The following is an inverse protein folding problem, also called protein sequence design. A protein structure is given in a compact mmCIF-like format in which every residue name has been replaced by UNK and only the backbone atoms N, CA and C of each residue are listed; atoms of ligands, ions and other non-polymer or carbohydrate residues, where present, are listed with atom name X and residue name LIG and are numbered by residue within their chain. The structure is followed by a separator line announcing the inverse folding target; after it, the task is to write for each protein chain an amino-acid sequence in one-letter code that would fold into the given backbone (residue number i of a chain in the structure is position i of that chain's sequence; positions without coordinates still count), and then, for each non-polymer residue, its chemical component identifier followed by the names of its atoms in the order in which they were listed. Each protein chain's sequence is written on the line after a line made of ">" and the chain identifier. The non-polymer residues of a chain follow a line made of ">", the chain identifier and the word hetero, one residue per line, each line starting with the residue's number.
data_IF_985509961125
#
_entry.id   IF_985509961125
#
_cell.length_a   1.000
_cell.length_b   1.000
_cell.length_c   1.000
_cell.angle_alpha   90.00
_cell.angle_beta   90.00
_cell.angle_gamma   90.00
#
_symmetry.space_group_name_H-M   'P 1'
#
loop_
_entity.id
_entity.type
_entity.pdbx_description
1 polymer ?
#
# COMPACT_ATOMS: atom_id res chain seq x y z
N UNK A 1 1.54 -26.22 -17.21
CA UNK A 1 1.20 -24.64 -18.10
C UNK A 1 1.73 -24.06 -16.90
N UNK A 2 2.67 -22.95 -17.43
CA UNK A 2 3.30 -21.66 -16.31
C UNK A 2 2.13 -20.54 -16.64
N UNK A 3 1.52 -20.40 -14.95
CA UNK A 3 0.86 -19.05 -14.60
C UNK A 3 2.02 -18.01 -14.76
N UNK A 4 1.62 -16.70 -15.12
CA UNK A 4 2.09 -15.30 -15.22
C UNK A 4 1.16 -14.89 -14.07
N UNK A 5 2.57 -14.28 -12.74
CA UNK A 5 1.80 -13.61 -12.08
C UNK A 5 2.28 -11.84 -11.95
N UNK A 6 2.21 -10.98 -12.28
CA UNK A 6 3.00 -9.64 -12.06
C UNK A 6 2.11 -9.35 -10.92
N UNK A 7 3.39 -9.02 -10.03
CA UNK A 7 3.47 -8.64 -8.71
C UNK A 7 4.16 -6.27 -9.10
N UNK A 8 3.51 -6.12 -8.53
CA UNK A 8 3.22 -4.23 -8.41
C UNK A 8 3.07 -3.81 -6.93
N UNK A 9 4.02 -2.65 -6.51
CA UNK A 9 3.54 -1.62 -6.08
C UNK A 9 3.29 -0.43 -6.12
N UNK A 10 3.03 0.43 -5.07
CA UNK A 10 2.64 2.19 -5.24
C UNK A 10 3.71 2.72 -4.84
N UNK A 11 4.93 2.38 -4.42
CA UNK A 11 5.97 2.85 -3.65
C UNK A 11 6.75 2.43 -4.56
N UNK A 12 8.02 3.20 -4.82
CA UNK A 12 9.60 2.67 -5.58
C UNK A 12 10.60 2.02 -4.10
N UNK A 13 10.22 2.43 -3.00
CA UNK A 13 10.99 1.70 -1.73
C UNK A 13 10.52 0.22 -1.79
N UNK A 14 9.15 0.00 -1.71
CA UNK A 14 8.62 -1.32 -1.24
C UNK A 14 9.08 -1.98 -3.01
N UNK A 15 9.10 -1.56 -4.17
CA UNK A 15 9.03 -2.35 -5.24
C UNK A 15 10.79 -3.08 -5.23
N UNK A 16 11.56 -2.37 -4.63
CA UNK A 16 13.14 -2.93 -3.75
C UNK A 16 13.21 -4.12 -2.70
N UNK A 17 12.22 -4.49 -2.71
CA UNK A 17 11.71 -5.27 -1.17
C UNK A 17 11.86 -6.77 -1.86
N UNK A 18 10.87 -7.01 -2.90
CA UNK A 18 10.84 -7.76 -3.44
C UNK A 18 11.22 -7.75 -4.93
N UNK A 19 11.93 -9.40 -5.61
CA UNK A 19 12.57 -9.36 -6.78
C UNK A 19 11.34 -9.26 -8.04
N UNK A 20 11.54 -8.67 -8.69
CA UNK A 20 10.93 -8.37 -9.56
C UNK A 20 9.73 -7.61 -9.87
N UNK A 21 9.47 -7.36 -8.46
CA UNK A 21 8.59 -6.49 -8.65
C UNK A 21 9.10 -4.63 -9.25
N UNK A 22 7.85 -3.80 -9.84
CA UNK A 22 8.13 -2.62 -10.25
C UNK A 22 6.96 -1.81 -9.37
N UNK A 23 7.14 -0.18 -9.53
CA UNK A 23 5.77 0.48 -9.34
C UNK A 23 4.82 0.31 -10.48
N UNK A 24 3.57 0.96 -10.11
CA UNK A 24 2.49 0.50 -10.79
C UNK A 24 2.95 1.44 -12.14
N UNK A 25 3.13 2.89 -11.92
CA UNK A 25 3.72 3.42 -12.53
C UNK A 25 4.52 2.98 -13.75
N UNK A 26 5.53 2.37 -13.83
CA UNK A 26 6.92 1.54 -14.41
C UNK A 26 6.05 0.25 -15.01
N UNK A 27 5.19 -0.02 -14.51
CA UNK A 27 4.88 -1.29 -14.77
C UNK A 27 3.59 -0.65 -16.23
N UNK A 28 2.81 -0.67 -15.72
CA UNK A 28 1.51 -0.08 -16.90
C UNK A 28 1.79 1.55 -17.48
N UNK A 29 2.56 1.99 -17.10
CA UNK A 29 3.07 3.36 -18.12
C UNK A 29 1.75 4.08 -17.53
N UNK A 30 1.19 4.65 -16.21
CA UNK A 30 0.20 5.14 -15.99
C UNK A 30 1.28 6.29 -15.24
N UNK A 31 0.63 7.72 -16.11
CA UNK A 31 1.36 8.73 -15.71
C UNK A 31 1.49 9.40 -13.93
N UNK A 32 2.64 9.81 -13.67
CA UNK A 32 2.24 10.22 -12.30
C UNK A 32 1.16 11.25 -12.07
N UNK A 33 0.54 12.36 -12.78
CA UNK A 33 0.07 13.35 -12.94
C UNK A 33 -1.03 12.92 -13.88
N UNK A 34 -2.58 12.44 -13.06
CA UNK A 34 -3.21 11.64 -13.90
C UNK A 34 -4.46 13.23 -14.14
N UNK A 35 -4.83 13.67 -15.12
CA UNK A 35 -5.60 14.23 -15.48
C UNK A 35 -7.27 13.53 -15.77
N UNK A 36 -8.30 14.42 -15.93
CA UNK A 36 -9.50 14.30 -16.09
C UNK A 36 -9.38 13.11 -17.28
N UNK A 37 -8.25 13.56 -18.13
CA UNK A 37 -8.51 13.02 -19.80
C UNK A 37 -7.22 12.38 -19.95
N UNK A 38 -6.74 11.78 -19.33
CA UNK A 38 -5.49 10.73 -19.28
C UNK A 38 -6.18 9.51 -20.00
N UNK A 39 -5.64 9.27 -20.58
CA UNK A 39 -5.44 8.03 -21.58
C UNK A 39 -4.19 6.44 -21.20
N UNK A 40 -4.26 5.73 -21.66
CA UNK A 40 -3.20 4.98 -21.21
C UNK A 40 -2.52 4.80 -22.98
N UNK A 41 -1.28 4.91 -22.41
CA UNK A 41 -0.06 4.70 -23.71
C UNK A 41 0.25 3.50 -24.29
N UNK A 42 -0.08 2.31 -23.45
CA UNK A 42 0.25 1.01 -23.82
C UNK A 42 -0.45 0.53 -25.25
N UNK A 43 0.25 0.74 -26.27
CA UNK A 43 0.22 -0.03 -27.59
C UNK A 43 -0.28 -1.32 -27.49
N UNK A 44 -1.50 -2.11 -27.97
CA UNK A 44 -1.74 -3.75 -28.15
C UNK A 44 -1.40 -4.42 -28.42
N UNK A 45 -0.29 -3.88 -29.51
CA UNK A 45 0.93 -4.60 -30.16
C UNK A 45 2.32 -4.78 -29.41
N UNK A 46 2.08 -3.89 -28.24
CA UNK A 46 3.39 -4.10 -27.84
C UNK A 46 3.87 -5.26 -26.82
N UNK A 47 5.29 -5.38 -26.33
CA UNK A 47 5.40 -6.68 -25.85
C UNK A 47 5.01 -6.74 -24.20
N UNK A 48 4.60 -5.62 -24.31
CA UNK A 48 4.56 -5.18 -22.23
C UNK A 48 2.49 -5.71 -22.65
N UNK A 49 1.93 -4.70 -23.21
CA UNK A 49 0.47 -5.51 -23.59
C UNK A 49 0.76 -6.92 -23.65
N UNK A 50 1.22 -7.89 -24.67
CA UNK A 50 1.11 -9.49 -23.92
C UNK A 50 1.27 -9.88 -22.75
N UNK A 51 2.33 -9.20 -22.31
CA UNK A 51 2.50 -9.36 -20.97
C UNK A 51 1.75 -9.89 -20.23
N UNK A 52 0.81 -8.46 -20.49
CA UNK A 52 -0.72 -8.44 -19.27
C UNK A 52 -1.46 -9.32 -19.68
N UNK A 53 -1.86 -9.50 -21.12
CA UNK A 53 -2.50 -10.30 -21.29
C UNK A 53 -2.49 -11.86 -21.13
N UNK A 54 -1.13 -12.53 -20.97
CA UNK A 54 -0.66 -13.75 -21.02
C UNK A 54 -0.79 -13.84 -19.18
N UNK A 55 -0.64 -13.00 -18.39
CA UNK A 55 -0.67 -12.68 -16.96
C UNK A 55 -2.11 -12.82 -16.58
N UNK A 56 -2.10 -14.14 -16.01
CA UNK A 56 -3.52 -14.68 -14.72
C UNK A 56 -3.91 -13.61 -13.55
N UNK A 57 -2.88 -13.51 -13.03
CA UNK A 57 -3.07 -12.48 -11.83
C UNK A 57 -2.24 -10.86 -11.81
N UNK A 58 -2.63 -10.20 -11.11
CA UNK A 58 -1.95 -9.71 -10.70
C UNK A 58 -2.22 -8.56 -9.29
N UNK A 59 -0.92 -8.70 -8.40
CA UNK A 59 -0.97 -8.05 -7.03
C UNK A 59 -0.67 -7.19 -7.09
N UNK A 60 -1.22 -5.83 -6.54
CA UNK A 60 -0.75 -4.43 -6.37
C UNK A 60 -0.57 -4.41 -4.62
N UNK A 61 0.51 -4.31 -4.04
CA UNK A 61 1.22 -4.00 -2.68
C UNK A 61 1.08 -2.52 -2.67
N UNK A 62 0.86 -2.66 -1.35
CA UNK A 62 0.90 -0.98 -0.78
C UNK A 62 -0.32 0.14 -1.47
N UNK A 63 -1.49 -0.67 -1.99
CA UNK A 63 -2.42 -0.12 -2.44
C UNK A 63 -3.41 1.32 -1.65
N UNK A 64 -3.49 1.62 -0.65
CA UNK A 64 -3.90 2.49 0.77
C UNK A 64 -2.97 3.66 0.14
N UNK A 65 -1.85 3.40 -0.49
CA UNK A 65 -1.37 4.86 -0.87
C UNK A 65 -1.91 5.88 -1.97
N UNK A 66 -1.94 4.54 -2.93
CA UNK A 66 -2.19 4.97 -4.52
C UNK A 66 -3.67 5.75 -4.48
N UNK A 67 -3.81 7.03 -5.49
CA UNK A 67 -4.73 7.43 -5.98
C UNK A 67 -6.18 7.06 -6.54
N UNK A 68 -7.27 7.35 -5.81
CA UNK A 68 -8.16 6.53 -6.35
C UNK A 68 -8.49 6.70 -8.15
N UNK A 69 -7.75 7.74 -8.48
CA UNK A 69 -8.10 7.66 -10.11
C UNK A 69 -6.87 6.81 -10.52
N UNK A 70 -5.66 6.55 -10.01
CA UNK A 70 -4.58 5.67 -10.46
C UNK A 70 -5.56 3.96 -10.74
N UNK A 71 -6.37 3.89 -10.01
CA UNK A 71 -7.57 2.31 -10.21
C UNK A 71 -8.09 2.45 -10.95
N UNK A 72 -8.77 3.79 -11.49
CA UNK A 72 -9.72 4.11 -12.32
C UNK A 72 -8.94 3.68 -13.79
N UNK A 73 -7.88 4.71 -13.96
CA UNK A 73 -7.17 4.13 -14.95
C UNK A 73 -6.62 2.92 -15.58
N UNK A 74 -5.90 2.58 -14.49
CA UNK A 74 -5.77 0.74 -14.15
C UNK A 74 -6.72 0.23 -14.62
N UNK A 75 -7.99 0.30 -14.30
CA UNK A 75 -9.22 -0.63 -14.69
C UNK A 75 -9.65 -0.81 -16.10
N UNK A 76 -9.44 0.91 -16.66
CA UNK A 76 -9.24 1.32 -18.19
C UNK A 76 -8.67 0.66 -19.05
N UNK A 77 -7.08 1.03 -18.71
CA UNK A 77 -5.90 0.12 -19.03
C UNK A 77 -6.81 -1.36 -19.23
N UNK A 78 -7.04 -2.07 -18.66
CA UNK A 78 -6.96 -3.75 -18.50
C UNK A 78 -8.36 -3.87 -19.36
N UNK A 79 -9.44 -3.05 -19.59
CA UNK A 79 -10.62 -2.97 -19.97
C UNK A 79 -10.19 -3.06 -21.32
N UNK A 80 -9.06 -1.91 -22.00
CA UNK A 80 -8.64 -1.63 -23.46
C UNK A 80 -8.11 -3.07 -23.64
N UNK A 81 -7.23 -3.20 -23.12
CA UNK A 81 -6.12 -4.50 -23.36
C UNK A 81 -6.50 -5.39 -23.67
N UNK A 82 -7.74 -5.61 -22.51
CA UNK A 82 -8.59 -7.20 -23.03
C UNK A 82 -9.86 -7.37 -23.87
N UNK A 83 -10.07 -6.15 -24.18
CA UNK A 83 -11.12 -5.81 -24.99
C UNK A 83 -12.58 -6.92 -24.24
N UNK A 84 -12.49 -6.40 -23.08
CA UNK A 84 -13.31 -6.74 -22.45
C UNK A 84 -14.47 -5.84 -21.65
N UNK A 85 -15.20 -4.63 -21.34
CA UNK A 85 -15.65 -3.95 -20.32
C UNK A 85 -15.80 -4.36 -19.20
N UNK A 86 -15.56 -5.66 -18.85
CA UNK A 86 -16.05 -5.72 -17.19
C UNK A 86 -14.74 -5.48 -16.73
N UNK A 87 -14.94 -5.00 -14.65
CA UNK A 87 -14.43 -4.69 -13.86
C UNK A 87 -12.62 -5.51 -14.46
N UNK A 88 -11.48 -4.58 -14.15
CA UNK A 88 -10.31 -4.87 -14.86
C UNK A 88 -10.19 -5.81 -15.93
N UNK A 89 -11.01 -5.90 -17.18
CA UNK A 89 -11.08 -6.83 -18.00
C UNK A 89 -10.94 -8.23 -17.37
N UNK A 90 -11.39 -8.73 -16.90
CA UNK A 90 -11.92 -10.00 -16.55
C UNK A 90 -10.35 -10.35 -16.02
N UNK A 91 -9.49 -9.57 -15.40
CA UNK A 91 -8.17 -9.93 -14.66
C UNK A 91 -8.65 -10.33 -13.70
N UNK A 92 -7.83 -11.61 -13.18
CA UNK A 92 -7.82 -11.60 -11.44
C UNK A 92 -6.71 -10.33 -10.83
N UNK A 93 -7.00 -10.00 -9.88
CA UNK A 93 -6.69 -8.49 -9.02
C UNK A 93 -6.78 -8.95 -8.01
N UNK A 94 -5.16 -8.56 -7.23
CA UNK A 94 -5.08 -8.95 -6.07
C UNK A 94 -4.83 -7.49 -5.18
N UNK A 95 -5.46 -6.80 -4.54
CA UNK A 95 -5.33 -5.45 -3.96
C UNK A 95 -4.65 -5.97 -2.74
N UNK A 96 -3.60 -4.94 -2.09
CA UNK A 96 -3.26 -5.49 -0.62
C UNK A 96 -2.61 -3.78 -0.31
N UNK A 97 -3.00 -3.37 1.01
CA UNK A 97 -2.55 -2.41 1.42
C UNK A 97 -3.35 -2.21 3.07
N UNK A 98 -2.96 -1.48 3.79
CA UNK A 98 -3.33 -0.56 4.85
C UNK A 98 -3.67 0.24 5.00
N UNK A 99 -5.33 0.58 5.36
CA UNK A 99 -5.77 1.92 4.98
C UNK A 99 -5.32 2.66 6.64
N UNK A 100 -5.17 2.22 7.80
CA UNK A 100 -4.78 2.23 8.96
C UNK A 100 -2.87 3.09 8.75
N UNK A 101 -2.20 3.37 7.27
CA UNK A 101 -1.12 3.68 7.73
C UNK A 101 -1.49 4.58 6.62
N UNK A 102 -0.36 5.22 5.68
CA UNK A 102 -0.20 6.53 4.70
C UNK A 102 -1.69 6.59 4.11
N UNK A 103 -1.93 7.73 4.18
CA UNK A 103 -3.07 7.94 2.77
C UNK A 103 -2.15 8.45 1.74
N UNK A 104 -2.94 8.54 0.39
CA UNK A 104 -2.14 8.75 -1.04
C UNK A 104 -2.10 10.13 -0.72
N UNK A 105 -0.69 10.68 -1.65
CA UNK A 105 0.18 12.07 -1.03
C UNK A 105 -0.96 13.11 -1.93
N UNK A 106 -1.25 13.92 -1.23
CA UNK A 106 -1.87 15.37 -1.72
C UNK A 106 -1.06 16.45 -1.51
N UNK A 107 -0.48 17.36 -2.21
CA UNK A 107 0.13 18.70 -1.99
C UNK A 107 -0.86 19.31 -1.46
N UNK A 108 -0.35 20.22 -0.40
CA UNK A 108 -1.01 21.12 -0.07
C UNK A 108 -2.32 20.77 0.78
N UNK A 109 -2.87 19.46 0.87
CA UNK A 109 -3.86 19.04 0.65
C UNK A 109 -4.74 19.20 2.19
N UNK A 110 -6.14 19.81 2.43
CA UNK A 110 -6.65 19.36 3.68
C UNK A 110 -6.92 17.90 3.88
N UNK A 111 -7.86 17.69 5.26
CA UNK A 111 -8.32 16.11 5.62
C UNK A 111 -9.56 15.68 4.39
N UNK A 112 -10.05 16.63 3.90
CA UNK A 112 -11.27 15.81 2.77
C UNK A 112 -10.21 15.87 1.38
N UNK A 113 -9.36 16.13 1.20
CA UNK A 113 -8.88 16.05 -0.33
C UNK A 113 -8.12 14.38 -0.35
N UNK A 114 -7.28 14.44 0.79
CA UNK A 114 -6.87 13.04 1.06
C UNK A 114 -7.73 11.97 1.07
N UNK A 115 -9.11 12.48 1.43
CA UNK A 115 -9.82 11.24 1.84
C UNK A 115 -10.99 11.30 0.47
N UNK A 116 -10.85 12.33 -0.35
CA UNK A 116 -11.79 12.03 -1.94
C UNK A 116 -10.29 11.85 -2.56
N UNK A 117 -8.93 11.75 -2.83
CA UNK A 117 -8.41 10.85 -3.50
C UNK A 117 -8.28 9.78 -2.86
N UNK A 118 -8.58 9.06 -1.91
CA UNK A 118 -8.62 7.88 -1.09
C UNK A 118 -8.92 6.75 -2.18
N UNK A 119 -8.67 5.48 -1.95
CA UNK A 119 -9.51 4.17 -3.27
C UNK A 119 -10.88 4.46 -2.54
N UNK A 120 -10.86 4.47 -0.97
CA UNK A 120 -12.45 4.09 -0.44
C UNK A 120 -13.72 4.90 -0.97
N UNK A 121 -13.17 6.27 -1.68
CA UNK A 121 -13.73 7.19 -2.41
C UNK A 121 -14.08 6.98 -3.94
N UNK A 122 -13.50 5.33 -4.62
CA UNK A 122 -13.84 4.99 -5.99
C UNK A 122 -14.76 4.24 -6.11
N UNK A 123 -15.41 4.42 -7.19
CA UNK A 123 -16.78 3.67 -7.43
C UNK A 123 -16.30 1.87 -7.18
N UNK A 124 -14.95 1.50 -8.09
CA UNK A 124 -14.43 0.53 -7.77
C UNK A 124 -14.55 -0.56 -6.40
N UNK A 125 -14.22 0.34 -5.21
CA UNK A 125 -14.08 -0.17 -4.39
C UNK A 125 -15.05 -0.76 -3.67
N UNK A 126 -16.47 -0.45 -4.30
CA UNK A 126 -17.37 -1.20 -3.89
C UNK A 126 -17.31 -2.70 -4.57
N UNK A 127 -17.18 -2.72 -5.94
CA UNK A 127 -17.16 -3.93 -6.64
C UNK A 127 -16.28 -4.79 -5.92
N UNK A 128 -15.10 -4.22 -5.36
CA UNK A 128 -14.34 -5.47 -4.66
C UNK A 128 -14.86 -6.23 -3.82
N UNK A 129 -14.46 -7.65 -3.62
CA UNK A 129 -14.10 -8.23 -2.29
C UNK A 129 -13.65 -8.28 -1.55
N UNK A 130 -13.81 -7.70 -0.49
CA UNK A 130 -13.08 -7.76 1.06
C UNK A 130 -12.92 -8.86 1.91
N UNK A 131 -11.23 -9.31 1.75
CA UNK A 131 -10.32 -10.28 2.56
C UNK A 131 -9.92 -9.23 3.77
N UNK A 132 -9.94 -9.34 4.87
CA UNK A 132 -9.05 -9.11 6.30
C UNK A 132 -8.49 -10.02 6.86
N UNK A 133 -6.86 -9.34 7.12
CA UNK A 133 -6.68 -10.26 7.68
C UNK A 133 -6.32 -10.04 8.97
N UNK A 134 -6.39 -10.74 10.21
CA UNK A 134 -6.54 -10.67 11.76
C UNK A 134 -5.80 -10.72 12.58
N UNK A 135 -4.80 -11.61 12.50
CA UNK A 135 -3.28 -11.85 12.70
C UNK A 135 -2.36 -10.86 12.41
N UNK A 136 -1.66 -10.22 13.20
CA UNK A 136 -0.31 -9.63 12.99
C UNK A 136 1.24 -11.03 13.20
N UNK A 137 1.26 -11.24 12.15
CA UNK A 137 2.38 -12.12 12.62
C UNK A 137 3.87 -11.30 12.96
N UNK A 138 4.47 -10.64 13.12
CA UNK A 138 5.33 -9.82 13.21
C UNK A 138 5.35 -9.57 14.90
N UNK A 139 4.37 -9.09 15.44
CA UNK A 139 4.21 -9.24 16.81
C UNK A 139 3.89 -10.45 17.45
N UNK A 140 3.78 -11.50 17.14
CA UNK A 140 3.22 -12.77 17.60
C UNK A 140 3.65 -12.61 18.83
N UNK A 141 5.01 -12.62 18.95
CA UNK A 141 5.64 -13.05 20.20
C UNK A 141 5.49 -11.92 20.85
N UNK A 142 4.51 -10.55 21.01
CA UNK A 142 4.70 -9.58 21.81
C UNK A 142 3.06 -9.36 22.12
N UNK A 143 1.68 -10.11 22.59
CA UNK A 143 0.64 -9.54 22.41
C UNK A 143 0.88 -8.04 22.72
N UNK A 144 1.03 -7.63 24.10
CA UNK A 144 0.83 -6.60 24.43
C UNK A 144 1.51 -5.63 23.62
N UNK A 145 2.48 -5.42 23.22
CA UNK A 145 2.97 -5.00 21.60
C UNK A 145 1.71 -4.66 20.48
N UNK A 146 1.44 -5.43 20.55
CA UNK A 146 0.78 -6.17 19.08
C UNK A 146 -0.72 -5.32 19.46
N UNK A 147 -1.49 -5.16 20.70
CA UNK A 147 -2.40 -4.11 20.76
C UNK A 147 -2.44 -2.89 20.70
N UNK A 148 -1.41 -2.69 21.33
CA UNK A 148 -0.44 -1.43 21.59
C UNK A 148 -0.67 -0.53 20.09
N UNK A 149 0.09 -1.42 19.34
CA UNK A 149 -0.17 -1.09 17.58
C UNK A 149 -1.49 -0.91 17.12
N UNK A 150 -2.23 -1.77 17.42
CA UNK A 150 -3.71 -1.68 17.09
C UNK A 150 -4.63 -0.72 17.43
N UNK A 151 -4.38 -0.21 18.44
CA UNK A 151 -4.93 0.60 19.56
C UNK A 151 -4.56 2.34 18.58
N UNK A 152 -3.07 2.52 18.54
CA UNK A 152 -2.99 3.18 17.53
C UNK A 152 -3.30 3.16 16.03
N UNK A 153 -3.61 2.29 15.59
CA UNK A 153 -4.02 2.13 14.02
C UNK A 153 -5.12 2.75 13.98
N UNK A 154 -6.45 2.09 14.61
CA UNK A 154 -7.47 2.19 15.20
C UNK A 154 -7.86 3.96 15.51
N UNK A 155 -6.87 4.76 15.76
CA UNK A 155 -7.11 6.08 16.61
C UNK A 155 -8.17 5.71 18.05
N UNK A 156 -7.47 4.70 18.59
CA UNK A 156 -8.37 4.20 20.43
C UNK A 156 -7.41 4.75 21.02
N UNK A 157 -5.93 4.85 20.94
CA UNK A 157 -4.90 4.98 22.15
C UNK A 157 -5.05 6.74 22.49
N UNK A 158 -4.82 6.54 23.69
CA UNK A 158 -4.75 8.06 24.15
C UNK A 158 -3.79 8.92 23.94
N UNK A 159 -4.92 10.24 24.12
CA UNK A 159 -3.90 11.61 23.41
C UNK A 159 -3.88 12.99 24.34
N UNK A 160 -2.66 13.13 24.31
CA UNK A 160 -2.48 14.36 25.80
C UNK A 160 -3.03 15.36 25.44
N UNK A 161 -3.41 16.61 25.99
CA UNK A 161 -3.51 17.81 25.64
C UNK A 161 -3.49 18.60 24.46
N UNK A 162 -1.89 18.18 24.10
CA UNK A 162 -1.41 18.53 22.55
C UNK A 162 -1.99 18.00 21.71
N UNK A 163 -2.99 16.44 21.91
CA UNK A 163 -3.57 16.10 20.63
C UNK A 163 -2.57 15.43 19.85
N UNK A 164 -1.73 14.47 20.64
CA UNK A 164 -0.68 13.39 20.34
C UNK A 164 -0.29 11.86 21.75
N UNK A 165 -0.29 10.97 20.74
CA UNK A 165 0.15 9.55 21.27
C UNK A 165 1.44 9.99 22.31
N UNK A 166 1.48 9.56 23.52
CA UNK A 166 2.44 9.38 24.21
C UNK A 166 3.59 8.20 24.26
N UNK A 167 4.31 7.95 23.90
CA UNK A 167 5.25 6.70 23.88
C UNK A 167 5.24 5.91 25.48
N UNK A 168 4.58 4.54 25.40
CA UNK A 168 4.87 3.77 26.64
C UNK A 168 6.30 3.94 27.30
N UNK A 169 6.57 4.57 28.42
CA UNK A 169 7.71 4.10 29.20
C UNK A 169 8.38 2.77 28.63
N UNK A 170 7.54 1.87 28.71
CA UNK A 170 8.24 0.74 28.68
C UNK A 170 9.18 0.57 27.01
N UNK A 171 8.43 1.50 26.21
CA UNK A 171 9.24 1.47 24.86
C UNK A 171 10.50 3.03 24.95
N UNK A 172 10.75 3.55 25.94
CA UNK A 172 11.82 4.53 26.54
C UNK A 172 12.84 3.71 26.66
N UNK A 173 14.47 4.23 26.06
CA UNK A 173 15.21 4.10 26.54
C UNK A 173 15.72 5.44 26.94
N UNK A 174 16.01 5.42 28.28
CA UNK A 174 16.22 6.71 28.91
C UNK A 174 17.99 7.22 27.98
N UNK A 175 18.12 8.91 27.42
CA UNK A 175 18.96 9.13 26.77
C UNK A 175 20.40 9.40 28.06
N UNK A 176 21.48 8.82 28.16
CA UNK A 176 22.67 8.80 29.07
C UNK A 176 23.88 9.32 28.55
N UNK A 177 24.57 8.96 27.37
CA UNK A 177 25.68 8.82 26.44
C UNK A 177 25.08 8.59 25.25
N UNK A 178 25.85 9.30 24.26
CA UNK A 178 25.61 8.88 22.76
C UNK A 178 25.74 7.41 22.37
N UNK A 179 27.22 6.97 23.01
CA UNK A 179 27.64 5.74 22.82
C UNK A 179 26.74 4.71 23.39
N UNK A 180 26.43 4.50 25.12
CA UNK A 180 25.50 3.91 25.39
C UNK A 180 24.07 3.45 25.59
N UNK A 181 23.78 4.96 24.79
CA UNK A 181 22.06 4.78 24.66
C UNK A 181 22.02 3.79 22.68
N UNK A 182 23.11 4.45 22.13
CA UNK A 182 23.02 3.38 20.65
C UNK A 182 23.09 2.19 21.07
N UNK A 183 23.74 1.78 21.75
CA UNK A 183 24.21 0.35 22.30
C UNK A 183 23.42 -0.39 23.02
N UNK A 184 22.33 0.55 23.87
CA UNK A 184 21.23 0.19 24.24
C UNK A 184 20.03 -0.27 22.98
N UNK A 185 19.95 0.80 22.41
CA UNK A 185 18.96 0.75 20.77
C UNK A 185 19.27 -0.13 20.01
N UNK A 186 20.48 -0.57 19.72
CA UNK A 186 20.74 -2.00 18.72
C UNK A 186 20.68 -2.87 19.15
N UNK A 187 20.53 -3.01 20.29
CA UNK A 187 20.40 -4.52 21.83
C UNK A 187 18.78 -4.36 21.68
N UNK A 188 17.96 -3.61 21.50
CA UNK A 188 16.86 -3.91 21.99
C UNK A 188 15.97 -3.45 19.97
N UNK A 189 16.26 -3.70 19.03
CA UNK A 189 16.21 -3.25 18.09
C UNK A 189 16.06 -5.07 17.08
N UNK A 190 15.05 -5.80 17.46
CA UNK A 190 14.46 -6.79 16.79
C UNK A 190 14.80 -6.30 15.44
N UNK A 191 15.27 -6.40 14.17
CA UNK A 191 15.28 -5.95 12.72
C UNK A 191 13.74 -6.42 12.35
N UNK A 192 13.65 -7.57 12.63
CA UNK A 192 12.46 -8.21 11.86
C UNK A 192 10.65 -6.98 13.15
N UNK A 193 11.11 -6.30 13.78
CA UNK A 193 9.84 -5.59 14.36
C UNK A 193 9.62 -3.93 13.25
N UNK A 194 10.41 -3.80 12.66
CA UNK A 194 10.16 -2.32 12.14
C UNK A 194 9.70 -2.46 10.39
N UNK A 195 9.73 -3.12 9.70
CA UNK A 195 9.28 -2.82 8.01
C UNK A 195 7.62 -3.29 8.39
N UNK A 196 7.31 -2.03 8.20
CA UNK A 196 5.88 -1.58 7.73
C UNK A 196 4.84 -2.73 8.28
N UNK A 197 3.30 -2.15 9.22
CA UNK A 197 2.65 -2.89 9.95
C UNK A 197 1.50 -3.33 8.91
N UNK A 198 1.69 -4.52 8.01
CA UNK A 198 1.20 -4.97 7.56
C UNK A 198 -0.29 -5.43 8.44
N UNK A 199 -1.16 -5.26 8.29
CA UNK A 199 -2.29 -5.46 8.63
C UNK A 199 -3.41 -6.42 7.83
#
# INVERSE_FOLDING_TARGET
>A
MRYIALATTTSGVTASILPGERTAHSRFKILIDIDENTSCNISKESSLAGLIRDAKLIVWDEVSMAKRRMLEVFDLLLKYLMNANALFGRKVIVLRGDFRQTLPVVRYGKKKDFIGESLLYSSIWNELEKLKLFENMRTKTDPAFCDYLLRIGNGQERVNSADKIEIPDSLIIPYTTERESLDKLFAAIDIFKFGFVIF
#
